data_IF_343132687011
#
_entry.id   IF_343132687011
#
_cell.length_a   1.000
_cell.length_b   1.000
_cell.length_c   1.000
_cell.angle_alpha   90.00
_cell.angle_beta   90.00
_cell.angle_gamma   90.00
#
_symmetry.space_group_name_H-M   'P 1'
#
loop_
_entity.id
_entity.type
_entity.pdbx_description
1 polymer ?
#
# COMPACT_ATOMS: atom_id res chain seq x y z
N UNK A 1 34.47 -14.08 -18.79
CA UNK A 1 32.97 -14.07 -17.98
C UNK A 1 31.88 -13.40 -18.93
N UNK A 2 31.21 -14.77 -19.63
CA UNK A 2 30.44 -14.51 -20.91
C UNK A 2 29.04 -13.54 -20.42
N UNK A 3 29.29 -12.10 -21.36
CA UNK A 3 28.62 -11.12 -21.20
C UNK A 3 27.01 -11.08 -20.44
N UNK A 4 26.27 -11.16 -19.88
CA UNK A 4 25.17 -11.34 -18.88
C UNK A 4 24.35 -10.66 -20.13
N UNK A 5 23.42 -10.93 -20.84
CA UNK A 5 22.71 -10.24 -21.62
C UNK A 5 21.86 -9.08 -21.15
N UNK A 6 22.23 -8.15 -21.03
CA UNK A 6 20.99 -6.72 -20.67
C UNK A 6 20.18 -6.48 -21.73
N UNK A 7 18.68 -6.13 -21.73
CA UNK A 7 18.10 -5.31 -22.58
C UNK A 7 17.90 -3.83 -21.82
N UNK A 8 17.89 -3.27 -23.27
CA UNK A 8 17.78 -1.79 -23.08
C UNK A 8 16.40 -1.22 -23.26
N UNK A 9 15.49 -0.76 -22.93
CA UNK A 9 14.27 0.45 -23.13
C UNK A 9 13.94 1.90 -23.07
N UNK A 10 14.03 1.82 -24.05
CA UNK A 10 14.03 3.38 -24.65
C UNK A 10 12.76 4.45 -25.24
N UNK A 11 12.08 4.76 -23.80
CA UNK A 11 10.92 5.85 -24.10
C UNK A 11 11.26 6.67 -24.98
N UNK A 12 10.44 7.66 -24.82
CA UNK A 12 10.07 9.49 -25.37
C UNK A 12 10.58 9.97 -24.35
N UNK A 13 10.29 9.62 -22.92
CA UNK A 13 10.42 10.20 -21.63
C UNK A 13 10.26 9.21 -20.66
N UNK A 14 11.94 9.78 -19.80
CA UNK A 14 12.43 8.65 -18.46
C UNK A 14 12.15 9.32 -17.31
N UNK A 15 11.39 9.41 -16.13
CA UNK A 15 11.94 10.06 -14.76
C UNK A 15 13.16 9.23 -13.94
N UNK A 16 14.22 9.69 -14.38
CA UNK A 16 15.64 9.29 -13.80
C UNK A 16 16.02 10.53 -12.67
N UNK A 17 16.11 9.88 -11.74
CA UNK A 17 17.35 10.86 -10.80
C UNK A 17 16.62 12.00 -10.10
N UNK A 18 15.19 12.04 -10.44
CA UNK A 18 14.11 13.28 -9.98
C UNK A 18 14.29 14.30 -11.05
N UNK A 19 14.40 13.48 -12.11
CA UNK A 19 14.01 14.50 -13.65
C UNK A 19 13.41 13.81 -14.52
N UNK A 20 12.62 14.27 -15.57
CA UNK A 20 11.72 13.50 -16.35
C UNK A 20 13.16 13.92 -17.58
N UNK A 21 13.59 12.73 -18.21
CA UNK A 21 14.53 13.69 -19.76
C UNK A 21 13.86 12.82 -20.83
N UNK A 22 14.59 12.61 -22.22
CA UNK A 22 14.33 12.30 -23.20
C UNK A 22 15.38 11.79 -23.88
N UNK A 23 16.62 11.99 -23.37
CA UNK A 23 17.36 11.28 -24.00
C UNK A 23 18.13 9.75 -23.36
N UNK A 24 17.52 9.68 -22.62
CA UNK A 24 17.92 7.70 -22.13
C UNK A 24 17.11 7.13 -22.38
N UNK A 25 18.06 5.67 -22.17
CA UNK A 25 17.39 4.52 -22.50
C UNK A 25 17.87 3.87 -20.82
N UNK A 26 17.06 2.96 -20.41
CA UNK A 26 17.13 2.01 -19.37
C UNK A 26 17.72 0.86 -19.56
N UNK A 27 18.52 0.20 -18.95
CA UNK A 27 19.85 -0.69 -19.28
C UNK A 27 19.07 -1.70 -18.21
N UNK A 28 18.66 -2.61 -18.26
CA UNK A 28 18.35 -4.62 -17.42
C UNK A 28 19.00 -5.15 -17.82
N UNK A 29 19.34 -6.23 -16.33
CA UNK A 29 20.25 -7.25 -16.46
C UNK A 29 19.34 -8.49 -16.74
N UNK A 30 19.47 -9.70 -17.25
CA UNK A 30 18.72 -10.91 -16.78
C UNK A 30 18.44 -11.42 -15.84
N UNK A 31 18.75 -11.01 -14.41
CA UNK A 31 18.11 -10.81 -13.37
C UNK A 31 17.47 -9.85 -13.08
N UNK A 32 16.37 -8.87 -14.25
CA UNK A 32 15.86 -7.94 -13.70
C UNK A 32 16.58 -6.68 -12.78
N UNK A 33 17.59 -6.41 -12.34
CA UNK A 33 18.32 -5.14 -11.71
C UNK A 33 18.71 -4.48 -13.00
N UNK A 34 18.05 -3.07 -12.25
CA UNK A 34 18.71 -1.46 -13.60
C UNK A 34 19.93 -2.05 -13.13
N UNK A 35 21.10 -1.69 -14.32
CA UNK A 35 22.19 -1.22 -14.39
C UNK A 35 22.86 -0.13 -14.78
N UNK A 36 22.05 0.48 -15.12
CA UNK A 36 22.10 2.48 -15.43
C UNK A 36 21.13 3.07 -16.24
N UNK A 37 21.08 4.35 -16.58
CA UNK A 37 20.70 4.69 -17.69
C UNK A 37 21.40 5.00 -18.76
N UNK A 38 21.06 4.72 -20.04
CA UNK A 38 22.16 5.15 -21.00
C UNK A 38 21.91 6.09 -22.23
N UNK A 39 23.11 6.94 -23.01
CA UNK A 39 22.36 8.19 -24.00
C UNK A 39 21.31 7.06 -24.77
N UNK A 40 20.24 8.08 -25.53
CA UNK A 40 19.69 7.11 -26.65
C UNK A 40 20.27 7.10 -27.54
N UNK A 41 21.38 7.65 -27.99
CA UNK A 41 22.70 7.14 -28.79
C UNK A 41 23.41 6.07 -28.76
N UNK A 42 23.27 5.55 -28.03
CA UNK A 42 24.82 4.07 -27.39
C UNK A 42 23.12 3.30 -27.28
N UNK A 43 21.78 2.95 -27.34
CA UNK A 43 20.95 2.62 -27.31
C UNK A 43 20.72 1.33 -28.47
N UNK A 44 21.47 1.16 -29.48
CA UNK A 44 21.24 0.21 -30.33
C UNK A 44 20.67 -1.21 -30.01
N UNK A 45 19.27 -1.73 -30.56
CA UNK A 45 18.69 -2.81 -30.26
C UNK A 45 17.76 -2.97 -29.48
N UNK A 46 17.47 -1.56 -28.56
CA UNK A 46 16.96 -1.28 -27.49
C UNK A 46 15.27 -1.29 -27.74
N UNK A 47 14.60 -2.08 -27.05
CA UNK A 47 12.99 -2.05 -26.77
C UNK A 47 12.58 -0.80 -27.28
N UNK A 48 12.04 -0.04 -27.90
CA UNK A 48 11.03 1.08 -28.12
C UNK A 48 9.96 1.49 -28.05
N UNK A 49 9.86 2.02 -26.67
CA UNK A 49 8.49 2.51 -26.04
C UNK A 49 7.96 4.02 -26.67
N UNK A 50 7.79 3.48 -27.87
CA UNK A 50 7.32 4.67 -28.37
C UNK A 50 5.79 5.61 -28.02
N UNK A 51 5.89 6.92 -27.67
CA UNK A 51 5.37 7.73 -27.37
C UNK A 51 4.25 7.16 -25.98
N UNK A 52 5.85 6.66 -25.17
CA UNK A 52 5.44 6.47 -23.66
C UNK A 52 6.68 7.07 -22.97
N UNK A 53 5.78 7.88 -21.73
CA UNK A 53 6.84 7.88 -20.44
C UNK A 53 7.13 7.04 -19.92
N UNK A 54 8.76 6.32 -19.40
CA UNK A 54 8.59 5.53 -18.16
C UNK A 54 9.01 6.30 -17.25
N UNK A 55 8.49 5.54 -15.90
CA UNK A 55 8.29 5.72 -14.37
C UNK A 55 8.65 4.58 -13.66
N UNK A 56 9.20 4.97 -12.54
CA UNK A 56 9.28 3.68 -11.12
C UNK A 56 7.62 3.30 -10.71
N UNK A 57 7.51 2.21 -11.27
CA UNK A 57 6.13 1.44 -10.24
C UNK A 57 5.73 2.18 -9.34
N UNK A 58 4.43 2.24 -8.90
CA UNK A 58 3.87 2.70 -7.83
C UNK A 58 3.59 1.87 -6.40
N UNK A 59 3.93 1.81 -5.70
CA UNK A 59 4.14 0.67 -4.51
C UNK A 59 2.99 1.92 -3.28
N UNK A 60 1.83 0.28 -3.31
CA UNK A 60 1.11 0.30 -2.30
C UNK A 60 1.46 -0.19 -0.92
N UNK A 61 1.12 0.58 -0.22
CA UNK A 61 1.92 0.58 1.11
C UNK A 61 0.89 0.28 2.61
N UNK A 62 -0.43 0.00 1.78
CA UNK A 62 -1.56 -0.46 2.77
C UNK A 62 -2.69 -1.07 2.19
N UNK A 63 -3.00 -2.35 1.96
CA UNK A 63 -4.13 -2.75 1.73
C UNK A 63 -4.83 -4.29 2.72
N UNK A 64 -6.06 -4.10 2.71
CA UNK A 64 -6.70 -5.26 3.70
C UNK A 64 -7.42 -6.46 1.81
N UNK A 65 -6.66 -7.53 1.27
CA UNK A 65 -7.39 -7.41 -0.57
C UNK A 65 -8.77 -8.18 0.01
N UNK A 66 -8.74 -8.95 0.72
CA UNK A 66 -10.19 -9.34 1.02
C UNK A 66 -11.57 -8.63 1.07
N UNK A 67 -11.34 -7.29 1.43
CA UNK A 67 -12.38 -6.26 1.89
C UNK A 67 -12.95 -5.48 0.23
N UNK A 68 -12.24 -5.98 -0.82
CA UNK A 68 -12.69 -5.83 -2.24
C UNK A 68 -13.40 -6.65 -2.67
N UNK A 69 -14.00 -7.59 -1.80
CA UNK A 69 -15.02 -8.49 -1.99
C UNK A 69 -16.76 -7.36 -1.57
N UNK A 70 -16.29 -6.50 -0.72
CA UNK A 70 -17.57 -5.94 -0.17
C UNK A 70 -17.63 -4.66 -0.98
N UNK A 71 -16.91 -4.06 -2.10
CA UNK A 71 -16.98 -2.80 -2.55
C UNK A 71 -17.74 -2.49 -3.39
N UNK A 72 -18.79 -1.19 -2.63
CA UNK A 72 -19.91 -0.71 -3.54
C UNK A 72 -21.07 -1.70 -2.97
N UNK A 73 -20.99 -2.67 -2.14
CA UNK A 73 -21.99 -3.06 -0.88
C UNK A 73 -22.28 -2.09 0.37
N UNK A 74 -21.82 -1.40 0.55
CA UNK A 74 -21.91 -0.41 1.83
C UNK A 74 -22.32 0.90 1.55
N UNK A 75 -22.48 1.74 0.45
CA UNK A 75 -22.90 2.65 -0.16
C UNK A 75 -24.05 3.26 0.13
N UNK A 76 -24.82 2.27 1.36
CA UNK A 76 -26.38 2.91 1.65
C UNK A 76 -26.59 3.17 3.20
N UNK A 77 -27.63 3.67 3.96
CA UNK A 77 -28.10 3.92 5.08
C UNK A 77 -28.79 2.60 5.03
N UNK A 78 -28.30 1.80 6.20
CA UNK A 78 -29.26 0.40 6.61
C UNK A 78 -30.63 1.07 7.49
N UNK A 79 -31.60 0.50 6.56
CA UNK A 79 -33.02 0.59 7.17
C UNK A 79 -33.07 1.02 8.67
N UNK A 80 -34.09 1.98 8.66
CA UNK A 80 -34.09 2.42 10.37
C UNK A 80 -33.02 3.15 11.27
N UNK A 81 -31.78 3.34 10.41
CA UNK A 81 -31.34 4.51 10.86
C UNK A 81 -31.32 5.62 10.30
N UNK A 82 -30.88 6.89 11.26
CA UNK A 82 -30.57 8.31 10.51
C UNK A 82 -29.22 8.18 9.75
N UNK A 83 -28.27 7.86 10.13
CA UNK A 83 -26.84 7.68 9.50
C UNK A 83 -26.02 6.05 9.91
N UNK A 84 -25.33 5.97 8.54
CA UNK A 84 -24.18 4.56 8.75
C UNK A 84 -22.74 5.25 8.78
N UNK A 85 -21.92 4.71 9.20
CA UNK A 85 -20.80 5.22 9.89
C UNK A 85 -19.58 3.97 9.89
N UNK A 86 -18.23 4.12 9.86
CA UNK A 86 -17.07 2.92 9.82
C UNK A 86 -18.13 1.62 10.89
N UNK A 87 -18.77 1.91 11.71
CA UNK A 87 -19.24 0.18 12.73
C UNK A 87 -20.31 -0.52 11.54
N UNK A 88 -21.05 0.44 11.04
CA UNK A 88 -22.29 -0.25 10.40
C UNK A 88 -21.42 -1.40 8.95
N UNK A 89 -20.62 -0.31 8.00
CA UNK A 89 -19.71 -0.60 7.41
C UNK A 89 -19.02 -2.17 7.46
N UNK A 90 -18.32 -2.40 8.67
CA UNK A 90 -17.63 -3.24 9.80
C UNK A 90 -18.27 -4.45 9.85
N UNK A 91 -20.04 -4.48 9.79
CA UNK A 91 -20.46 -5.58 10.15
C UNK A 91 -20.45 -6.25 8.77
N UNK A 92 -20.49 -5.47 7.55
CA UNK A 92 -20.19 -6.35 5.98
C UNK A 92 -18.93 -6.66 5.56
N UNK A 93 -17.86 -6.20 5.99
CA UNK A 93 -16.74 -6.53 6.73
C UNK A 93 -16.38 -8.13 7.41
N UNK A 94 -17.27 -7.96 8.12
CA UNK A 94 -17.39 -9.46 8.69
C UNK A 94 -17.71 -10.73 8.29
N UNK A 95 -18.93 -10.26 7.64
CA UNK A 95 -19.98 -10.90 6.54
C UNK A 95 -18.84 -11.94 5.99
N UNK A 96 -18.02 -11.07 5.20
CA UNK A 96 -16.72 -11.47 4.33
C UNK A 96 -15.83 -12.01 4.79
N UNK A 97 -15.59 -11.71 5.98
CA UNK A 97 -14.64 -12.22 6.68
C UNK A 97 -14.85 -13.93 7.04
N UNK A 98 -16.39 -14.11 7.15
CA UNK A 98 -16.96 -15.33 7.94
C UNK A 98 -17.02 -16.42 6.37
N UNK A 99 -16.95 -16.19 5.17
CA UNK A 99 -17.55 -16.79 4.15
C UNK A 99 -15.99 -17.49 3.50
N UNK A 100 -14.82 -16.75 3.66
CA UNK A 100 -13.64 -17.22 2.97
C UNK A 100 -13.18 -18.20 3.58
N UNK A 101 -12.79 -19.88 2.81
CA UNK A 101 -12.09 -20.37 2.73
C UNK A 101 -10.41 -19.77 2.26
N UNK A 102 -9.68 -20.82 2.36
CA UNK A 102 -8.37 -20.62 1.86
C UNK A 102 -8.11 -20.20 0.12
N UNK A 103 -9.07 -21.00 -0.71
CA UNK A 103 -9.05 -21.01 -2.07
C UNK A 103 -9.45 -19.26 -2.30
N UNK A 104 -10.81 -19.16 -1.40
CA UNK A 104 -11.21 -17.92 -1.39
C UNK A 104 -10.91 -16.35 -1.40
N UNK A 105 -10.02 -17.03 -0.34
CA UNK A 105 -8.97 -16.02 -0.17
C UNK A 105 -7.79 -15.74 -0.95
N UNK A 106 -7.58 -16.79 -1.93
CA UNK A 106 -6.93 -16.66 -2.96
C UNK A 106 -7.76 -16.22 -4.12
N UNK A 107 -8.57 -16.04 -4.73
CA UNK A 107 -9.85 -15.88 -5.24
C UNK A 107 -10.11 -14.48 -5.06
N UNK A 108 -9.87 -13.91 -4.16
CA UNK A 108 -10.10 -12.50 -3.85
C UNK A 108 -8.97 -11.60 -3.52
N UNK A 109 -8.02 -11.99 -3.32
CA UNK A 109 -6.57 -11.79 -3.11
C UNK A 109 -6.19 -11.27 -4.41
N UNK A 110 -6.68 -12.39 -5.25
CA UNK A 110 -5.74 -12.46 -7.25
C UNK A 110 -6.57 -11.00 -7.64
N UNK A 111 -7.91 -10.89 -7.62
CA UNK A 111 -9.02 -10.13 -8.43
C UNK A 111 -7.99 -8.37 -7.52
N UNK A 112 -7.82 -8.46 -6.24
CA UNK A 112 -7.57 -7.13 -5.77
C UNK A 112 -6.35 -6.88 -6.71
N UNK A 113 -5.47 -7.72 -6.73
CA UNK A 113 -4.00 -7.51 -7.07
C UNK A 113 -3.91 -7.29 -8.42
N UNK A 114 -4.69 -7.72 -9.30
CA UNK A 114 -4.83 -7.76 -10.59
C UNK A 114 -4.97 -6.08 -11.05
N UNK A 115 -6.26 -6.11 -9.86
CA UNK A 115 -6.50 -4.46 -10.28
C UNK A 115 -6.00 -3.14 -9.91
N UNK A 116 -4.82 -4.28 -8.99
CA UNK A 116 -3.82 -2.96 -8.99
C UNK A 116 -2.42 -2.86 -9.75
N UNK A 117 -2.12 -4.19 -10.85
CA UNK A 117 -1.12 -4.43 -11.72
C UNK A 117 -1.63 -3.12 -12.65
N UNK A 118 -3.07 -3.53 -12.80
CA UNK A 118 -3.28 -2.37 -14.00
C UNK A 118 -3.48 -1.06 -13.61
N UNK A 119 -3.56 -0.94 -12.26
CA UNK A 119 -3.30 0.48 -12.26
C UNK A 119 -1.87 1.02 -11.58
N UNK A 120 -1.03 0.09 -12.50
CA UNK A 120 0.11 0.69 -12.22
C UNK A 120 0.90 0.50 -11.12
N UNK A 121 0.54 0.00 -10.10
CA UNK A 121 1.14 -0.77 -8.76
C UNK A 121 1.77 -1.95 -8.98
N UNK A 122 3.02 -2.19 -8.53
CA UNK A 122 4.29 -3.57 -8.67
C UNK A 122 4.20 -3.96 -7.42
N UNK A 123 4.12 -3.31 -6.54
CA UNK A 123 4.52 -3.72 -5.03
C UNK A 123 3.23 -3.44 -3.77
N UNK A 124 3.09 -4.37 -3.35
CA UNK A 124 1.92 -4.27 -2.39
C UNK A 124 1.97 -4.61 -1.13
N UNK A 125 1.92 -3.81 0.11
CA UNK A 125 1.91 -4.14 1.57
C UNK A 125 0.50 -4.74 2.16
N UNK A 126 0.83 -5.65 2.47
CA UNK A 126 -1.00 -6.13 2.59
C UNK A 126 -0.79 -6.53 4.21
N UNK A 127 -1.77 -5.59 4.50
CA UNK A 127 -1.91 -6.00 6.58
C UNK A 127 -3.25 -7.00 6.49
N UNK A 128 -2.43 -8.06 6.66
CA UNK A 128 -3.09 -9.43 6.63
C UNK A 128 -3.45 -9.50 7.89
N UNK A 129 -4.85 -9.81 8.44
CA UNK A 129 -5.52 -10.31 10.01
C UNK A 129 -6.86 -11.19 9.69
N UNK A 130 -6.42 -12.30 8.68
CA UNK A 130 -7.29 -13.26 8.35
C UNK A 130 -6.37 -14.22 8.68
N UNK A 131 -6.56 -15.23 10.02
CA UNK A 131 -5.57 -16.34 10.06
C UNK A 131 -6.09 -17.79 10.21
N UNK A 132 -7.53 -17.74 11.26
CA UNK A 132 -7.94 -19.16 11.12
C UNK A 132 -8.95 -19.42 10.64
N UNK A 133 -9.60 -20.76 10.54
CA UNK A 133 -10.78 -21.35 10.06
C UNK A 133 -11.75 -20.61 10.04
N UNK A 134 -13.34 -20.56 9.46
CA UNK A 134 -14.59 -20.00 9.79
C UNK A 134 -15.14 -20.36 11.40
N UNK A 135 -14.31 -21.12 12.05
CA UNK A 135 -14.83 -21.24 13.43
C UNK A 135 -13.52 -20.56 14.15
N UNK A 136 -12.59 -20.48 13.53
CA UNK A 136 -12.02 -19.40 15.21
C UNK A 136 -10.29 -20.52 15.11
N UNK A 137 -10.54 -21.73 14.65
CA UNK A 137 -9.68 -22.67 14.92
C UNK A 137 -8.16 -22.40 13.82
N UNK A 138 -6.99 -22.61 14.53
CA UNK A 138 -5.51 -22.59 13.60
C UNK A 138 -5.89 -23.89 12.26
N UNK A 139 -5.62 -23.47 11.17
CA UNK A 139 -5.09 -24.31 10.41
C UNK A 139 -4.07 -24.97 10.63
N UNK A 140 -3.63 -26.74 9.72
CA UNK A 140 -2.10 -27.25 10.26
C UNK A 140 -1.36 -26.02 10.16
N UNK A 141 -0.86 -25.30 9.34
CA UNK A 141 0.09 -24.57 8.90
C UNK A 141 -0.73 -23.02 9.59
N UNK A 142 -0.06 -22.29 10.48
CA UNK A 142 -0.85 -20.97 10.85
C UNK A 142 -0.64 -19.94 9.98
N UNK A 143 0.13 -20.25 8.80
CA UNK A 143 -0.06 -18.92 8.03
C UNK A 143 -0.49 -19.43 6.64
N UNK A 144 -1.43 -20.75 6.57
CA UNK A 144 -2.08 -21.04 5.17
C UNK A 144 -2.89 -20.29 4.91
N UNK A 145 -3.95 -19.36 5.12
CA UNK A 145 -4.31 -17.76 4.36
C UNK A 145 -3.27 -17.09 3.74
N UNK A 146 -2.16 -16.06 4.57
CA UNK A 146 -0.96 -15.64 4.35
C UNK A 146 -0.69 -15.98 3.52
N UNK A 147 -0.17 -17.72 2.73
CA UNK A 147 0.38 -18.03 1.80
C UNK A 147 -0.65 -17.98 0.81
N UNK A 148 -1.65 -18.13 1.05
CA UNK A 148 -2.52 -17.82 -0.04
C UNK A 148 -2.95 -16.31 -0.81
N UNK A 149 -2.78 -15.89 -0.21
CA UNK A 149 -2.70 -14.21 -0.48
C UNK A 149 -0.74 -14.45 -1.77
N UNK A 150 -0.07 -14.71 -0.85
CA UNK A 150 1.11 -14.67 -1.71
C UNK A 150 1.12 -15.60 -2.30
N UNK A 151 0.74 -16.36 -2.50
CA UNK A 151 -0.21 -17.35 -4.10
C UNK A 151 -0.57 -16.31 -5.40
N UNK A 152 -1.44 -15.63 -4.65
CA UNK A 152 -1.97 -14.95 -5.29
C UNK A 152 -1.24 -13.54 -6.21
N UNK A 153 -0.36 -12.99 -5.66
CA UNK A 153 0.51 -11.54 -5.45
C UNK A 153 1.23 -12.61 -6.35
N UNK A 154 1.89 -13.57 -6.60
CA UNK A 154 3.11 -14.65 -7.19
C UNK A 154 2.87 -14.95 -8.44
N UNK A 155 1.25 -15.17 -8.96
CA UNK A 155 0.72 -15.27 -9.97
C UNK A 155 0.16 -14.03 -10.50
N UNK A 156 -0.14 -13.37 -10.14
CA UNK A 156 -0.18 -11.78 -10.93
C UNK A 156 1.11 -11.13 -11.28
N UNK A 157 1.92 -11.13 -10.40
CA UNK A 157 3.62 -10.85 -10.62
C UNK A 157 3.56 -9.90 -9.49
N UNK A 158 3.15 -9.38 -9.05
CA UNK A 158 3.36 -8.36 -7.50
C UNK A 158 4.71 -8.58 -7.16
N UNK A 159 4.96 -7.75 -6.51
CA UNK A 159 5.54 -7.94 -5.21
C UNK A 159 4.60 -7.77 -4.01
N UNK A 160 5.28 -8.53 -2.63
CA UNK A 160 4.67 -8.52 -1.63
C UNK A 160 5.30 -8.41 -0.42
N UNK A 161 4.70 -7.24 0.11
CA UNK A 161 5.20 -7.53 1.44
C UNK A 161 3.70 -7.56 2.59
N UNK A 162 3.91 -8.62 2.88
CA UNK A 162 3.29 -9.39 3.69
C UNK A 162 2.93 -8.92 5.26
N UNK A 163 2.65 -7.92 5.74
CA UNK A 163 2.54 -7.58 7.00
C UNK A 163 1.36 -8.23 7.89
N UNK A 164 1.56 -9.56 8.60
CA UNK A 164 1.44 -10.52 9.23
C UNK A 164 0.39 -9.85 10.75
N UNK A 165 -0.57 -9.51 10.68
CA UNK A 165 -1.39 -8.91 11.99
C UNK A 165 -1.29 -9.68 13.31
N UNK A 166 -0.89 -9.08 14.22
CA UNK A 166 -1.37 -9.42 15.78
C UNK A 166 -2.65 -8.53 15.90
N UNK A 167 -3.71 -9.37 16.54
CA UNK A 167 -4.95 -9.48 16.56
C UNK A 167 -5.35 -10.34 18.12
N UNK A 168 -5.86 -9.31 19.32
CA UNK A 168 -5.88 -10.13 20.40
C UNK A 168 -7.11 -10.00 20.87
N UNK A 169 -8.00 -9.00 20.90
CA UNK A 169 -9.79 -8.42 21.72
C UNK A 169 -10.01 -7.82 20.74
N UNK A 170 -11.57 -7.38 21.15
CA UNK A 170 -12.47 -6.34 20.67
C UNK A 170 -12.05 -4.85 20.56
N UNK A 171 -11.48 -4.64 22.00
CA UNK A 171 -11.20 -3.19 22.36
C UNK A 171 -11.16 -3.67 24.30
N UNK A 172 -10.53 -2.49 24.98
CA UNK A 172 -10.41 -2.62 26.13
C UNK A 172 -12.04 -2.03 26.77
N UNK A 173 -12.22 -3.26 27.79
CA UNK A 173 -13.62 -3.14 28.28
C UNK A 173 -14.69 -3.49 27.77
N UNK A 174 -14.01 -3.88 26.43
CA UNK A 174 -15.09 -4.38 25.65
C UNK A 174 -15.29 -6.27 25.50
N UNK A 175 -16.74 -6.66 25.54
CA UNK A 175 -17.01 -8.09 25.64
C UNK A 175 -16.21 -8.56 24.33
N UNK A 176 -15.79 -9.86 24.03
CA UNK A 176 -14.89 -10.74 22.86
C UNK A 176 -16.32 -10.32 21.43
N UNK A 177 -16.18 -10.48 20.56
CA UNK A 177 -16.79 -10.29 19.53
C UNK A 177 -16.37 -11.52 18.90
N UNK A 178 -17.58 -12.64 18.49
CA UNK A 178 -17.43 -14.17 18.06
C UNK A 178 -16.89 -13.61 16.40
N UNK A 179 -17.68 -12.66 15.54
CA UNK A 179 -17.18 -12.30 14.56
C UNK A 179 -15.53 -12.03 13.93
N UNK A 180 -14.48 -11.85 14.90
CA UNK A 180 -13.63 -11.45 15.13
C UNK A 180 -12.41 -13.01 15.73
N UNK A 181 -13.22 -14.08 15.90
CA UNK A 181 -12.52 -15.18 15.94
C UNK A 181 -11.39 -15.55 15.20
N UNK A 182 -11.14 -15.13 13.85
CA UNK A 182 -10.24 -15.44 12.48
C UNK A 182 -9.53 -14.94 12.81
N UNK A 183 -9.01 -13.67 13.59
CA UNK A 183 -8.07 -12.51 13.52
C UNK A 183 -7.12 -12.72 14.95
N UNK A 184 -7.88 -13.46 16.04
CA UNK A 184 -7.41 -13.44 17.42
C UNK A 184 -6.06 -15.01 17.38
N UNK A 185 -5.11 -14.38 17.77
CA UNK A 185 -3.76 -14.76 18.14
C UNK A 185 -3.82 -14.97 20.03
N UNK A 186 -3.69 -15.74 20.02
CA UNK A 186 -3.80 -16.13 21.72
C UNK A 186 -3.17 -15.58 22.81
N UNK A 187 -1.80 -15.14 22.31
CA UNK A 187 -0.61 -14.24 22.76
C UNK A 187 -0.05 -13.64 21.62
N UNK A 188 1.24 -12.38 22.49
CA UNK A 188 1.76 -12.23 21.22
C UNK A 188 2.74 -12.61 20.48
N UNK A 189 3.77 -13.73 21.71
CA UNK A 189 4.60 -15.03 21.05
C UNK A 189 4.31 -15.25 19.97
N UNK A 190 2.81 -16.30 20.21
CA UNK A 190 2.17 -16.60 18.42
C UNK A 190 1.88 -16.18 17.30
N UNK A 191 1.62 -14.91 17.24
CA UNK A 191 1.78 -14.18 16.24
C UNK A 191 3.47 -13.95 16.07
N UNK A 192 4.03 -13.59 16.44
CA UNK A 192 5.37 -12.88 16.36
C UNK A 192 5.92 -14.69 15.78
N UNK A 193 5.84 -15.88 16.30
CA UNK A 193 6.14 -16.94 15.93
C UNK A 193 5.47 -17.25 14.39
N UNK A 194 4.58 -16.97 14.46
CA UNK A 194 3.84 -17.10 13.39
C UNK A 194 4.30 -16.20 11.94
N UNK A 195 4.49 -15.11 12.04
CA UNK A 195 5.45 -14.05 11.19
C UNK A 195 6.77 -14.56 11.24
N UNK A 196 7.83 -14.98 12.06
CA UNK A 196 8.81 -15.37 11.65
C UNK A 196 9.15 -16.86 10.90
N UNK A 197 8.45 -17.73 11.37
CA UNK A 197 8.07 -19.00 10.26
C UNK A 197 7.76 -18.41 9.09
N UNK A 198 6.80 -17.43 8.99
CA UNK A 198 6.05 -17.00 7.54
C UNK A 198 7.93 -16.55 6.87
N UNK A 199 8.54 -15.76 7.04
CA UNK A 199 9.83 -15.18 6.69
C UNK A 199 10.80 -16.17 5.99
N UNK A 200 10.80 -17.32 7.02
CA UNK A 200 11.43 -18.72 7.02
C UNK A 200 11.18 -19.36 5.74
N UNK A 201 9.62 -19.46 5.54
CA UNK A 201 9.36 -20.37 4.63
C UNK A 201 8.82 -19.47 3.57
N UNK A 202 9.31 -18.22 2.97
CA UNK A 202 9.51 -17.44 1.67
C UNK A 202 10.88 -16.76 1.48
N UNK A 203 11.51 -17.47 2.57
CA UNK A 203 13.26 -17.11 1.93
C UNK A 203 13.40 -17.78 1.18
N UNK A 204 14.44 -16.65 0.29
CA UNK A 204 14.66 -16.73 -1.12
C UNK A 204 13.58 -16.08 -1.91
N UNK A 205 12.51 -16.34 -2.16
CA UNK A 205 11.57 -15.20 -2.57
C UNK A 205 11.96 -13.74 -2.85
N UNK A 206 12.34 -13.21 -3.92
CA UNK A 206 12.91 -12.16 -4.21
C UNK A 206 11.81 -10.90 -3.96
N UNK A 207 10.66 -11.16 -4.38
CA UNK A 207 9.67 -10.64 -4.76
C UNK A 207 8.49 -10.72 -2.95
N UNK A 208 9.13 -11.84 -2.34
CA UNK A 208 7.96 -11.21 -0.81
C UNK A 208 8.93 -11.04 0.15
N UNK A 209 8.64 -10.35 1.01
CA UNK A 209 8.85 -9.39 2.48
C UNK A 209 7.69 -9.70 3.54
N UNK A 210 8.58 -10.26 5.23
CA UNK A 210 7.20 -10.13 6.22
C UNK A 210 7.40 -8.91 7.19
N UNK A 211 6.67 -8.63 6.79
CA UNK A 211 6.81 -7.65 8.51
C UNK A 211 5.55 -7.69 9.60
N UNK A 212 6.04 -6.73 10.72
CA UNK A 212 5.00 -6.95 11.92
C UNK A 212 3.94 -6.14 11.93
N UNK A 213 2.33 -6.72 12.18
CA UNK A 213 1.27 -5.48 12.41
C UNK A 213 0.49 -5.36 13.53
N UNK A 214 1.31 -5.13 14.87
CA UNK A 214 0.18 -4.91 15.82
C UNK A 214 -0.64 -4.31 15.43
N UNK A 215 -2.60 -4.67 15.28
CA UNK A 215 -3.16 -4.30 14.31
C UNK A 215 -3.74 -2.74 14.80
N UNK A 216 -4.28 -1.93 16.11
CA UNK A 216 -3.91 -1.39 16.86
C UNK A 216 -4.08 -1.13 18.24
N UNK A 217 -4.30 -0.07 18.93
CA UNK A 217 -4.36 0.40 20.55
C UNK A 217 -5.64 -0.64 20.81
N UNK A 218 -6.58 -0.79 19.90
CA UNK A 218 -8.30 -1.14 20.33
C UNK A 218 -7.59 -3.02 20.40
N UNK A 219 -7.04 -3.91 19.87
CA UNK A 219 -6.79 -4.62 19.26
C UNK A 219 -5.60 -5.70 19.76
N UNK A 220 -4.70 -4.70 20.49
CA UNK A 220 -3.46 -5.51 21.11
C UNK A 220 -3.57 -4.46 22.11
N UNK A 221 -2.99 -5.10 23.57
CA UNK A 221 -2.43 -4.17 24.44
C UNK A 221 -0.90 -3.78 24.63
N UNK A 222 -0.46 -2.94 25.35
CA UNK A 222 1.64 -2.77 25.82
C UNK A 222 2.23 -4.06 26.49
N UNK A 223 1.65 -5.15 25.86
CA UNK A 223 2.23 -6.21 26.10
C UNK A 223 2.79 -6.91 24.63
N UNK A 224 1.75 -6.53 24.17
CA UNK A 224 1.72 -7.08 22.57
C UNK A 224 2.62 -6.04 21.92
N UNK A 225 2.81 -4.75 22.20
CA UNK A 225 3.61 -3.65 21.80
C UNK A 225 4.99 -4.06 22.18
N UNK A 226 5.58 -4.24 23.88
CA UNK A 226 6.52 -4.48 24.01
C UNK A 226 6.86 -5.66 23.45
N UNK A 227 6.05 -7.21 23.32
CA UNK A 227 6.83 -7.96 22.47
C UNK A 227 7.49 -7.71 21.15
N UNK A 228 6.33 -6.66 20.32
CA UNK A 228 6.72 -6.11 19.04
C UNK A 228 8.04 -5.35 19.14
N UNK A 229 8.31 -4.63 19.91
CA UNK A 229 9.20 -3.85 20.62
C UNK A 229 10.55 -4.30 20.41
N UNK A 230 10.52 -5.43 21.06
CA UNK A 230 11.93 -6.63 21.28
C UNK A 230 12.61 -7.59 20.35
N UNK A 231 10.96 -7.85 19.47
CA UNK A 231 11.64 -9.23 18.70
C UNK A 231 11.53 -8.17 17.17
N UNK A 232 10.90 -7.29 16.96
CA UNK A 232 10.79 -6.87 15.12
C UNK A 232 12.09 -6.95 14.80
N UNK A 233 13.23 -7.16 15.31
CA UNK A 233 14.53 -7.02 14.68
C UNK A 233 14.47 -6.10 13.44
N UNK A 234 15.03 -6.67 12.35
CA UNK A 234 14.71 -5.64 11.26
C UNK A 234 13.59 -5.46 10.30
N UNK A 235 12.65 -6.08 10.51
CA UNK A 235 11.20 -5.95 10.28
C UNK A 235 10.52 -4.81 10.60
N UNK A 236 10.18 -4.24 9.20
CA UNK A 236 8.94 -3.08 9.01
C UNK A 236 7.59 -3.56 10.24
N UNK A 237 7.18 -2.45 10.96
CA UNK A 237 5.94 -2.55 11.19
C UNK A 237 5.11 -1.20 11.59
N UNK A 238 3.86 -2.05 11.06
CA UNK A 238 2.74 -1.30 10.67
C UNK A 238 1.37 -1.52 11.56
N UNK A 239 0.98 -0.21 12.07
CA UNK A 239 -0.40 -0.62 12.64
C UNK A 239 -1.27 1.07 12.04
N UNK A 240 -2.44 0.03 12.57
CA UNK A 240 -3.54 1.50 12.52
C UNK A 240 -3.36 2.44 13.38
N UNK A 241 -3.02 3.51 13.18
CA UNK A 241 -3.19 4.57 14.28
C UNK A 241 -3.90 5.80 14.10
N UNK A 242 -4.67 6.23 15.63
CA UNK A 242 -5.34 7.50 15.27
C UNK A 242 -6.23 8.03 14.13
N UNK A 243 -6.86 6.86 13.35
CA UNK A 243 -7.93 7.12 12.53
C UNK A 243 -8.81 7.17 12.88
N UNK A 244 -9.86 7.09 14.22
CA UNK A 244 -11.16 7.46 14.58
C UNK A 244 -10.55 7.82 16.15
N UNK A 245 -11.71 9.11 16.25
CA UNK A 245 -11.80 9.85 17.90
C UNK A 245 -11.72 8.72 19.03
N UNK A 246 -13.12 7.76 18.55
CA UNK A 246 -13.04 6.64 19.86
C UNK A 246 -11.75 6.03 19.95
N UNK A 247 -10.74 5.73 18.98
CA UNK A 247 -9.53 4.91 18.88
C UNK A 247 -8.74 6.03 20.35
N UNK A 248 -8.73 7.42 19.88
CA UNK A 248 -7.99 8.19 20.86
C UNK A 248 -8.32 8.25 22.68
N UNK A 249 -9.84 7.56 22.45
CA UNK A 249 -10.44 8.40 23.78
C UNK A 249 -10.58 7.15 24.91
N UNK A 250 -10.19 5.69 24.26
CA UNK A 250 -10.55 4.58 24.48
C UNK A 250 -8.92 4.55 24.89
N UNK A 251 -7.65 4.73 24.13
CA UNK A 251 -6.22 4.65 24.45
C UNK A 251 -6.00 5.43 25.71
N UNK A 252 -6.79 6.83 25.94
CA UNK A 252 -6.29 7.68 26.73
C UNK A 252 -7.52 6.83 28.35
N UNK A 253 -8.43 6.21 27.77
CA UNK A 253 -8.67 5.63 28.97
C UNK A 253 -8.24 4.46 29.81
N UNK A 254 -7.67 3.93 28.52
CA UNK A 254 -6.65 2.69 29.33
C UNK A 254 -5.41 2.75 29.24
N UNK A 255 -4.83 3.69 28.82
CA UNK A 255 -3.38 3.51 28.85
C UNK A 255 -3.02 5.21 29.34
N UNK A 256 -3.89 6.00 29.60
CA UNK A 256 -3.21 7.45 29.98
C UNK A 256 -2.70 8.01 28.92
N UNK A 257 -2.39 7.54 27.44
CA UNK A 257 -1.56 8.14 26.38
C UNK A 257 -2.47 8.08 24.98
N UNK A 258 -2.24 8.87 24.28
CA UNK A 258 -2.39 8.86 23.19
C UNK A 258 -2.02 7.80 22.23
N UNK A 259 -2.72 7.56 21.17
CA UNK A 259 -2.05 6.06 20.50
C UNK A 259 -0.60 6.24 20.21
N UNK A 260 -0.34 7.70 19.70
CA UNK A 260 1.13 7.68 19.01
C UNK A 260 2.27 7.86 20.45
N UNK A 261 2.07 8.54 21.45
CA UNK A 261 2.66 8.51 22.40
C UNK A 261 2.81 7.15 23.66
N UNK A 262 2.09 6.53 22.90
CA UNK A 262 2.14 4.77 23.60
C UNK A 262 2.72 4.52 22.52
N UNK A 263 2.70 4.03 21.24
CA UNK A 263 4.15 3.55 20.58
C UNK A 263 5.15 4.31 21.00
N UNK A 264 5.38 5.61 21.68
CA UNK A 264 6.94 5.90 21.73
C UNK A 264 7.35 5.44 23.45
N UNK A 265 6.34 5.36 24.04
CA UNK A 265 6.90 4.41 24.82
C UNK A 265 6.46 3.11 24.85
N UNK A 266 6.30 2.29 24.22
CA UNK A 266 6.84 0.81 23.80
C UNK A 266 7.86 0.80 23.23
N UNK A 267 8.78 2.05 22.64
CA UNK A 267 10.30 1.74 21.73
C UNK A 267 10.18 1.34 20.59
N UNK A 268 8.77 1.63 19.80
CA UNK A 268 8.65 1.51 18.61
C UNK A 268 9.18 2.54 17.86
N UNK A 269 8.85 3.64 17.98
CA UNK A 269 8.22 5.15 17.15
C UNK A 269 9.81 5.05 16.48
N UNK A 270 9.87 4.97 15.26
CA UNK A 270 11.34 5.03 14.12
C UNK A 270 10.86 4.41 13.22
N UNK A 271 12.31 4.34 12.70
CA UNK A 271 12.43 4.67 10.69
C UNK A 271 11.54 3.00 10.04
N UNK A 272 11.64 1.99 11.26
CA UNK A 272 11.00 0.84 10.24
C UNK A 272 9.11 1.38 11.03
N UNK A 273 8.86 2.03 11.59
CA UNK A 273 7.38 2.13 12.00
C UNK A 273 6.88 2.86 11.05
N UNK A 274 5.20 2.57 10.30
CA UNK A 274 4.29 3.08 9.52
C UNK A 274 3.23 3.11 10.90
N UNK A 275 2.60 4.43 10.90
CA UNK A 275 1.54 4.76 11.32
C UNK A 275 0.44 5.05 10.42
N UNK A 276 -0.74 3.97 10.20
CA UNK A 276 -1.60 4.14 9.06
C UNK A 276 -2.66 5.05 9.45
N UNK A 277 -3.18 5.62 8.87
CA UNK A 277 -4.15 6.81 8.26
C UNK A 277 -2.94 8.05 9.62
N UNK A 278 -2.86 8.20 11.07
CA UNK A 278 -2.90 8.94 11.39
C UNK A 278 -3.20 10.51 11.56
N UNK A 279 -5.13 10.35 11.24
CA UNK A 279 -5.07 11.54 11.02
C UNK A 279 -5.62 12.57 12.58
N UNK A 280 -6.20 11.92 13.38
CA UNK A 280 -6.12 12.84 14.53
C UNK A 280 -4.88 13.10 15.30
N UNK A 281 -4.09 13.89 15.07
CA UNK A 281 -2.81 13.90 16.03
C UNK A 281 -3.02 14.99 16.74
N UNK A 282 -2.02 15.11 17.29
CA UNK A 282 -1.83 16.60 18.50
C UNK A 282 -0.47 16.99 17.84
N UNK A 283 -0.30 18.26 17.87
CA UNK A 283 0.81 19.04 17.62
C UNK A 283 1.97 17.58 18.14
N UNK A 284 2.44 17.58 19.55
CA UNK A 284 3.22 16.85 19.80
C UNK A 284 3.41 15.46 19.45
N UNK A 285 2.78 14.98 18.83
CA UNK A 285 2.43 13.34 18.37
C UNK A 285 3.01 13.82 16.75
N UNK A 286 2.40 14.53 16.48
CA UNK A 286 3.48 15.15 14.72
C UNK A 286 4.47 15.35 15.27
N UNK A 287 5.19 16.26 16.05
CA UNK A 287 6.46 16.38 16.56
C UNK A 287 7.52 15.34 16.97
N UNK A 288 6.62 14.05 17.58
CA UNK A 288 7.31 12.94 17.69
C UNK A 288 7.74 11.57 16.49
N UNK A 289 6.46 12.08 15.88
CA UNK A 289 6.89 10.92 14.67
C UNK A 289 8.14 11.57 13.49
N UNK A 290 8.26 13.39 13.23
CA UNK A 290 9.39 13.61 12.64
C UNK A 290 10.35 13.36 13.05
N UNK A 291 10.44 13.99 14.49
CA UNK A 291 11.74 13.54 15.27
C UNK A 291 12.57 12.21 15.38
N UNK A 292 11.51 11.22 15.00
CA UNK A 292 12.09 9.73 15.14
C UNK A 292 12.34 9.63 14.08
N UNK A 293 12.53 10.12 12.52
CA UNK A 293 12.10 9.87 11.14
C UNK A 293 10.94 8.49 10.72
N UNK A 294 10.08 8.19 11.46
CA UNK A 294 8.50 7.45 11.09
C UNK A 294 8.68 7.34 9.97
N UNK A 295 7.52 6.52 9.78
CA UNK A 295 6.63 6.99 8.09
C UNK A 295 4.97 6.77 8.67
N UNK A 296 4.02 7.65 7.78
CA UNK A 296 2.64 7.64 8.06
C UNK A 296 2.67 7.23 6.48
N UNK A 297 1.07 5.98 6.34
CA UNK A 297 1.02 6.05 5.27
C UNK A 297 -0.43 6.04 5.78
N UNK A 298 -1.34 7.44 4.46
CA UNK A 298 -1.99 7.70 4.03
C UNK A 298 -3.40 7.11 3.49
N UNK A 299 -4.56 7.05 3.47
CA UNK A 299 -5.60 6.52 2.48
C UNK A 299 -6.68 7.22 2.26
N UNK A 300 -5.94 8.30 1.48
CA UNK A 300 -7.38 8.85 1.44
C UNK A 300 -8.57 8.45 0.55
N UNK A 301 -8.32 7.90 -0.05
CA UNK A 301 -9.71 7.02 -1.09
C UNK A 301 -10.97 6.46 0.07
N UNK A 302 -9.78 5.68 1.00
CA UNK A 302 -10.80 4.93 2.25
C UNK A 302 -11.12 5.81 2.79
N UNK A 303 -10.04 7.07 3.57
CA UNK A 303 -10.53 7.77 4.59
C UNK A 303 -11.35 8.43 4.47
N UNK A 304 -12.10 8.94 3.27
CA UNK A 304 -12.58 9.94 2.62
C UNK A 304 -14.64 8.54 2.50
N UNK A 305 -13.93 7.94 2.39
CA UNK A 305 -15.38 6.91 2.22
C UNK A 305 -16.00 6.53 3.49
N UNK A 306 -14.81 6.29 4.54
CA UNK A 306 -15.40 5.72 5.94
C UNK A 306 -15.31 7.45 6.77
N UNK A 307 -15.03 8.62 6.50
CA UNK A 307 -15.29 9.73 6.89
C UNK A 307 -14.47 9.66 8.38
N UNK A 308 -13.18 9.09 8.00
CA UNK A 308 -12.34 9.24 9.17
C UNK A 308 -11.62 11.28 9.52
N UNK A 309 -11.79 11.88 8.24
CA UNK A 309 -11.15 12.98 8.39
C UNK A 309 -10.07 13.44 7.45
N UNK A 310 -9.00 14.06 7.70
CA UNK A 310 -7.93 14.75 6.59
C UNK A 310 -6.99 14.70 7.60
N UNK A 311 -5.81 13.78 6.61
CA UNK A 311 -4.56 13.44 7.21
C UNK A 311 -3.96 14.89 6.84
N UNK A 312 -3.18 15.08 7.92
CA UNK A 312 -2.62 16.71 8.47
C UNK A 312 -0.85 16.42 7.55
N UNK A 313 -1.13 16.10 6.11
CA UNK A 313 0.02 15.99 5.79
C UNK A 313 0.74 17.24 5.71
N UNK A 314 0.56 17.94 5.46
CA UNK A 314 1.31 19.35 5.46
C UNK A 314 2.26 19.65 6.76
N UNK A 315 1.88 19.24 7.79
CA UNK A 315 2.42 19.37 9.27
C UNK A 315 3.14 18.03 9.64
N UNK A 316 2.51 17.29 8.83
CA UNK A 316 3.36 15.89 8.91
C UNK A 316 4.87 16.18 8.26
N UNK A 317 4.58 16.48 7.41
CA UNK A 317 5.72 16.73 5.67
C UNK A 317 6.87 18.05 6.37
N UNK A 318 6.21 18.87 7.14
CA UNK A 318 7.14 19.82 7.70
C UNK A 318 7.91 19.78 8.95
N UNK A 319 6.98 18.42 9.97
CA UNK A 319 7.91 17.92 10.83
C UNK A 319 8.70 16.91 10.83
N UNK A 320 8.84 16.74 9.22
CA UNK A 320 10.00 15.41 8.43
C UNK A 320 9.41 13.84 8.30
N UNK A 321 8.60 14.30 8.70
CA UNK A 321 7.92 12.48 8.49
C UNK A 321 7.77 12.06 7.13
N UNK A 322 7.79 10.96 6.75
CA UNK A 322 8.27 10.08 5.51
C UNK A 322 6.35 9.90 5.40
N UNK A 323 5.62 10.33 4.01
CA UNK A 323 4.26 9.76 3.99
C UNK A 323 4.54 8.67 2.51
N UNK A 324 3.62 8.09 3.00
CA UNK A 324 3.21 6.98 1.45
C UNK A 324 1.98 6.57 1.71
N UNK A 325 0.92 5.82 0.37
CA UNK A 325 -0.07 5.87 0.32
C UNK A 325 -0.43 4.33 0.24
N UNK A 326 -1.92 4.34 0.66
CA UNK A 326 -2.46 2.76 0.66
C UNK A 326 -4.04 2.24 0.00
N UNK A 327 -4.59 1.97 -0.82
CA UNK A 327 -5.46 2.08 -1.20
C UNK A 327 -6.68 1.33 -0.11
N UNK A 328 -6.21 0.30 1.12
CA UNK A 328 -6.85 0.02 2.35
C UNK A 328 -8.27 -0.52 2.29
N UNK A 329 -9.24 0.36 2.17
CA UNK A 329 -10.67 -1.00 2.24
C UNK A 329 -10.76 -1.64 0.70
N UNK A 330 -10.13 -1.03 -0.62
CA UNK A 330 -10.74 -1.40 -1.42
C UNK A 330 -11.35 -0.84 -2.29
N UNK A 331 -11.58 0.16 -1.61
CA UNK A 331 -13.43 0.75 -1.92
C UNK A 331 -13.32 1.31 -3.15
N UNK A 332 -11.61 1.99 -3.96
CA UNK A 332 -10.92 2.53 -4.96
C UNK A 332 -9.70 2.05 -5.30
N UNK A 333 -8.93 1.29 -6.04
CA UNK A 333 -7.68 1.11 -6.19
C UNK A 333 -6.71 1.92 -7.11
N UNK A 334 -6.45 2.96 -6.79
CA UNK A 334 -5.96 4.33 -7.57
C UNK A 334 -5.36 4.98 -6.76
N UNK A 335 -4.06 4.84 -6.78
CA UNK A 335 -2.77 5.71 -5.77
C UNK A 335 -2.59 7.01 -6.83
N UNK A 336 -2.96 7.58 -7.75
CA UNK A 336 -3.43 8.77 -8.29
C UNK A 336 -4.35 9.53 -7.87
N UNK A 337 -5.47 8.80 -7.81
CA UNK A 337 -6.36 9.38 -7.16
C UNK A 337 -6.12 9.96 -5.64
N UNK A 338 -5.53 8.72 -4.26
CA UNK A 338 -4.82 9.15 -3.42
C UNK A 338 -4.24 10.09 -3.28
N UNK A 339 -3.27 10.23 -4.40
CA UNK A 339 -2.06 11.00 -4.57
C UNK A 339 -2.93 12.55 -4.44
N UNK A 340 -3.67 12.62 -5.38
CA UNK A 340 -4.87 13.65 -5.82
C UNK A 340 -5.29 14.26 -4.42
N UNK A 341 -5.80 13.36 -3.70
CA UNK A 341 -6.91 14.02 -3.05
C UNK A 341 -6.03 13.67 -1.35
N UNK A 342 -4.82 13.32 -1.05
CA UNK A 342 -3.90 14.06 0.09
C UNK A 342 -3.35 16.02 -0.03
N UNK A 343 -3.39 16.28 -1.60
CA UNK A 343 -3.29 17.16 -1.83
C UNK A 343 -4.52 18.55 -1.79
N UNK A 344 -5.95 17.50 -2.63
CA UNK A 344 -7.20 17.87 -2.72
C UNK A 344 -7.59 18.15 -1.38
N UNK A 345 -8.10 17.42 -0.31
CA UNK A 345 -8.44 17.66 1.00
C UNK A 345 -7.95 18.73 1.87
N UNK A 346 -6.86 18.95 1.93
CA UNK A 346 -5.68 20.12 2.49
C UNK A 346 -6.27 21.23 1.50
N UNK A 347 -6.43 21.13 0.30
CA UNK A 347 -7.00 22.39 -0.26
C UNK A 347 -8.10 22.98 0.15
N UNK A 348 -9.06 22.29 0.26
CA UNK A 348 -10.56 22.52 0.65
C UNK A 348 -10.29 22.87 2.59
N UNK A 349 -9.62 22.27 3.23
CA UNK A 349 -9.90 22.62 4.45
C UNK A 349 -9.14 24.34 4.37
N UNK A 350 -7.67 24.38 3.95
CA UNK A 350 -6.39 25.42 4.13
C UNK A 350 -7.11 26.54 2.81
N UNK A 351 -8.34 26.44 2.09
CA UNK A 351 -8.64 27.06 0.96
C UNK A 351 -7.44 28.02 0.28
N UNK A 352 -6.44 26.83 0.14
CA UNK A 352 -5.01 27.03 -0.86
C UNK A 352 -5.07 26.21 -1.74
N UNK A 353 -4.16 26.58 -2.85
CA UNK A 353 -3.98 25.79 -4.08
C UNK A 353 -2.43 25.33 -3.26
N UNK A 354 -1.98 24.16 -4.10
CA UNK A 354 -0.24 23.91 -3.92
C UNK A 354 0.03 23.52 -2.46
N UNK A 355 -0.58 23.05 -1.62
CA UNK A 355 -0.02 23.36 -0.24
C UNK A 355 0.97 22.23 0.19
N UNK A 356 0.78 21.12 -0.48
CA UNK A 356 2.26 19.86 -0.27
C UNK A 356 3.12 20.56 -1.17
N UNK A 357 2.79 21.95 -2.00
CA UNK A 357 4.92 22.39 -2.82
C UNK A 357 5.60 22.13 -2.19
N UNK A 358 6.53 22.03 -2.34
CA UNK A 358 7.65 21.62 -1.44
C UNK A 358 8.51 23.15 -1.98
N UNK A 359 8.01 24.83 -2.45
CA UNK A 359 8.95 25.57 -3.03
C UNK A 359 9.95 25.30 -3.99
N UNK A 360 10.83 26.58 -4.21
CA UNK A 360 11.57 26.30 -5.25
C UNK A 360 11.25 26.65 -6.51
N UNK A 361 9.59 27.19 -6.71
CA UNK A 361 9.07 28.41 -7.55
C UNK A 361 9.33 27.08 -9.23
N UNK A 362 9.75 25.91 -9.29
CA UNK A 362 9.80 25.29 -10.45
C UNK A 362 8.27 24.51 -10.60
N UNK A 363 7.99 24.84 -12.12
CA UNK A 363 6.93 23.73 -12.99
C UNK A 363 6.96 22.33 -12.43
N UNK A 364 6.00 21.57 -11.64
CA UNK A 364 6.20 20.18 -11.69
C UNK A 364 6.29 19.91 -10.02
N UNK A 365 6.73 21.04 -9.28
CA UNK A 365 7.59 19.77 -7.98
C UNK A 365 6.37 19.49 -7.10
N UNK A 366 5.25 19.78 -7.07
CA UNK A 366 4.28 19.46 -6.17
C UNK A 366 3.97 17.88 -6.74
N UNK A 367 3.92 17.77 -8.25
CA UNK A 367 3.74 16.72 -8.69
C UNK A 367 4.81 15.46 -8.46
N UNK A 368 6.05 15.90 -8.67
CA UNK A 368 7.02 15.41 -7.97
C UNK A 368 6.88 14.98 -6.83
N UNK A 369 6.63 15.43 -6.22
CA UNK A 369 6.28 15.27 -4.42
C UNK A 369 5.25 14.45 -3.99
N UNK A 370 4.06 14.57 -4.96
CA UNK A 370 2.91 13.25 -4.85
C UNK A 370 3.39 12.35 -5.43
N UNK A 371 4.43 12.02 -6.72
CA UNK A 371 4.81 11.12 -7.47
C UNK A 371 5.65 10.06 -6.10
N UNK A 372 7.09 11.08 -5.51
CA UNK A 372 7.69 10.38 -4.72
C UNK A 372 6.59 9.75 -3.54
N UNK A 373 5.65 10.06 -2.83
CA UNK A 373 4.94 9.46 -1.99
C UNK A 373 4.12 8.31 -2.65
N UNK A 374 3.76 8.34 -4.01
CA UNK A 374 3.54 7.18 -4.57
C UNK A 374 4.47 6.26 -4.68
N UNK A 375 5.50 6.14 -4.74
CA UNK A 375 6.73 5.41 -4.80
C UNK A 375 7.63 5.06 -3.88
N UNK A 376 8.50 6.44 -3.96
CA UNK A 376 9.41 5.55 -2.81
C UNK A 376 8.70 6.18 -1.39
N UNK A 377 7.99 6.84 -0.99
CA UNK A 377 7.37 6.69 0.59
C UNK A 377 6.59 5.10 0.57
N UNK A 378 6.04 4.41 -0.30
CA UNK A 378 5.54 3.15 -0.28
C UNK A 378 6.93 2.44 -0.20
N UNK A 379 7.71 2.10 -0.81
CA UNK A 379 8.99 1.50 -1.05
C UNK A 379 9.47 1.64 0.35
N UNK A 380 10.23 2.60 1.27
CA UNK A 380 10.72 3.18 2.45
C UNK A 380 9.89 2.58 3.63
N UNK A 381 8.80 2.47 3.54
CA UNK A 381 7.29 2.05 4.27
C UNK A 381 7.34 0.96 4.59
N UNK A 382 7.61 -0.01 3.67
CA UNK A 382 7.48 -1.14 3.65
C UNK A 382 9.16 -2.12 3.51
N UNK A 383 10.33 -0.98 3.68
CA UNK A 383 11.48 -2.17 3.52
C UNK A 383 11.69 -2.50 2.26
N UNK A 384 11.11 -2.59 1.36
CA UNK A 384 11.67 -3.15 0.10
C UNK A 384 11.81 -2.38 -1.13
N UNK A 385 12.98 -3.11 -1.92
CA UNK A 385 13.78 -2.26 -2.76
C UNK A 385 12.80 -1.82 -4.47
N UNK A 386 11.81 -0.92 -4.21
CA UNK A 386 10.63 -0.72 -5.00
C UNK A 386 10.83 0.76 -5.13
N UNK A 387 9.71 1.28 -6.00
CA UNK A 387 9.88 2.64 -6.14
C UNK A 387 10.80 3.61 -6.83
N UNK A 388 11.43 3.08 -7.03
CA UNK A 388 13.04 3.87 -7.31
C UNK A 388 13.60 3.31 -8.88
N UNK A 389 13.64 4.26 -9.28
CA UNK A 389 15.06 3.52 -10.57
C UNK A 389 16.42 4.08 -10.61
N UNK A 390 17.17 3.25 -10.15
CA UNK A 390 18.41 3.41 -9.84
C UNK A 390 19.48 2.44 -9.79
N UNK A 391 20.78 2.47 -10.22
CA UNK A 391 21.37 1.05 -10.60
C UNK A 391 21.55 0.28 -9.07
N UNK A 392 21.49 -0.78 -9.42
CA UNK A 392 21.51 -2.01 -8.16
C UNK A 392 19.78 -2.30 -7.91
N UNK A 393 19.11 -1.64 -8.04
CA UNK A 393 17.25 -1.46 -7.81
C UNK A 393 16.88 -2.68 -8.91
N UNK A 394 15.78 -3.37 -8.10
CA UNK A 394 14.74 -4.06 -9.41
C UNK A 394 14.27 -2.99 -10.29
N UNK A 395 14.10 -3.64 -11.66
CA UNK A 395 13.63 -2.95 -12.68
C UNK A 395 12.03 -3.08 -12.22
N UNK A 396 11.28 -2.37 -11.64
CA UNK A 396 9.88 -2.23 -10.98
C UNK A 396 9.56 -0.68 -11.83
N UNK A 397 8.76 -0.69 -13.00
CA UNK A 397 8.22 0.27 -13.51
C UNK A 397 7.04 0.31 -14.18
N UNK A 398 6.63 1.80 -14.86
CA UNK A 398 5.34 1.53 -15.51
C UNK A 398 5.79 2.31 -16.86
N UNK A 399 5.20 2.21 -17.78
CA UNK A 399 4.84 3.23 -18.77
C UNK A 399 3.35 3.99 -18.71
N UNK A 400 3.24 4.94 -19.00
CA UNK A 400 2.48 6.01 -19.71
C UNK A 400 2.49 6.15 -20.74
N UNK A 401 1.06 6.16 -21.58
CA UNK A 401 0.62 6.95 -22.57
C UNK A 401 0.59 8.52 -22.81
N UNK A 402 1.90 8.58 -23.59
CA UNK A 402 1.83 10.69 -23.86
C UNK A 402 0.95 11.13 -24.81
N UNK A 403 0.44 10.37 -25.52
CA UNK A 403 -0.97 10.30 -26.09
C UNK A 403 -2.66 9.63 -26.12
N UNK A 404 -1.98 9.65 -24.87
CA UNK A 404 -3.45 9.39 -24.11
C UNK A 404 -4.51 10.99 -23.99
N UNK A 405 -5.91 11.03 -24.10
CA UNK A 405 -6.65 12.20 -24.03
C UNK A 405 -6.37 12.94 -22.37
N UNK A 406 -6.24 12.68 -21.24
CA UNK A 406 -5.31 12.78 -20.24
C UNK A 406 -4.47 13.24 -19.80
N UNK A 407 -3.40 13.00 -21.02
CA UNK A 407 -1.76 13.12 -20.88
C UNK A 407 -1.16 14.10 -21.99
N UNK A 408 -2.04 13.97 -22.81
CA UNK A 408 -1.89 14.56 -24.49
C UNK A 408 -1.00 16.35 -23.98
N UNK A 409 -0.09 16.83 -24.56
CA UNK A 409 0.22 18.02 -24.58
C UNK A 409 1.67 18.22 -23.06
N UNK A 410 1.62 16.91 -22.13
CA UNK A 410 2.79 16.91 -21.21
C UNK A 410 4.23 17.23 -21.53
N UNK A 411 4.46 17.37 -21.23
CA UNK A 411 6.09 17.72 -21.26
C UNK A 411 7.11 17.19 -20.46
N UNK A 412 8.65 17.42 -20.28
CA UNK A 412 9.57 16.87 -19.06
C UNK A 412 9.17 17.75 -18.13
N UNK A 413 9.04 18.94 -18.28
CA UNK A 413 8.47 19.82 -17.08
C UNK A 413 7.38 20.03 -16.27
N UNK A 414 6.05 19.56 -16.87
CA UNK A 414 5.02 19.34 -16.24
C UNK A 414 4.34 17.46 -16.32
N UNK A 415 5.13 16.78 -16.76
CA UNK A 415 4.79 14.90 -16.73
C UNK A 415 3.83 15.17 -15.84
N UNK A 416 4.59 15.09 -14.73
CA UNK A 416 4.40 14.65 -13.21
C UNK A 416 3.08 15.06 -12.65
N UNK A 417 3.26 16.64 -13.03
CA UNK A 417 2.07 17.17 -12.49
C UNK A 417 0.42 16.68 -13.32
N UNK A 418 1.03 16.72 -14.74
CA UNK A 418 -0.14 15.93 -15.69
C UNK A 418 -0.64 14.71 -15.19
N UNK A 419 0.47 13.68 -14.93
CA UNK A 419 -0.05 12.50 -14.50
C UNK A 419 -0.82 12.20 -13.42
N UNK A 420 -0.54 12.89 -11.94
CA UNK A 420 -1.06 12.75 -11.16
C UNK A 420 -2.01 13.20 -10.42
N UNK A 421 -2.16 14.84 -11.33
CA UNK A 421 -3.82 15.58 -11.39
C UNK A 421 -4.96 14.90 -12.20
N UNK A 422 -4.13 14.80 -13.53
CA UNK A 422 -4.95 14.93 -14.99
C UNK A 422 -4.84 13.11 -15.29
N UNK A 423 -4.05 12.11 -15.13
CA UNK A 423 -4.03 10.83 -15.88
C UNK A 423 -5.54 10.25 -15.66
N UNK A 424 -5.76 9.65 -16.37
CA UNK A 424 -6.89 7.98 -15.99
C UNK A 424 -6.29 6.79 -15.93
N UNK A 425 -6.73 5.86 -15.62
CA UNK A 425 -6.01 4.65 -15.25
C UNK A 425 -5.94 4.05 -16.40
N UNK A 426 -6.74 4.38 -17.71
CA UNK A 426 -5.68 3.57 -18.55
C UNK A 426 -4.84 4.12 -19.58
N UNK A 427 -4.04 5.32 -19.33
CA UNK A 427 -3.04 5.83 -19.37
C UNK A 427 -2.10 5.21 -19.02
N UNK A 428 -1.75 4.32 -18.34
CA UNK A 428 -1.02 3.16 -17.64
C UNK A 428 -1.17 2.08 -18.85
N UNK A 429 0.19 1.54 -19.43
CA UNK A 429 0.33 0.85 -20.88
C UNK A 429 0.70 -0.37 -20.00
N UNK A 430 2.14 -0.47 -19.46
CA UNK A 430 2.86 -1.52 -19.29
C UNK A 430 3.33 -1.09 -18.00
N UNK A 431 3.58 -2.73 -17.23
CA UNK A 431 4.17 -2.85 -16.09
C UNK A 431 5.25 -3.51 -15.74
N UNK A 432 5.92 -3.94 -14.98
CA UNK A 432 7.33 -4.37 -14.74
C UNK A 432 7.78 -4.30 -13.38
N UNK A 433 7.88 -5.95 -13.02
CA UNK A 433 8.27 -6.09 -11.54
C UNK A 433 9.17 -7.14 -11.60
N UNK A 434 10.52 -6.75 -11.25
CA UNK A 434 11.78 -7.50 -10.92
C UNK A 434 12.40 -8.07 -12.71
N UNK A 435 12.14 -6.93 -13.47
CA UNK A 435 12.46 -7.18 -14.90
C UNK A 435 11.31 -7.71 -15.61
N UNK A 436 10.30 -8.50 -14.88
CA UNK A 436 9.15 -9.20 -15.77
C UNK A 436 7.91 -8.13 -16.16
N UNK A 437 7.92 -8.10 -17.21
CA UNK A 437 6.31 -7.19 -18.01
C UNK A 437 5.10 -8.68 -17.48
N UNK A 438 4.29 -7.80 -16.47
CA UNK A 438 3.18 -8.36 -15.62
C UNK A 438 2.02 -7.72 -16.38
N UNK A 439 1.41 -6.57 -17.27
CA UNK A 439 1.10 -6.17 -17.87
C UNK A 439 1.62 -4.95 -19.01
N UNK A 440 0.63 -5.82 -20.00
CA UNK A 440 1.53 -5.08 -21.65
C UNK A 440 0.06 -4.89 -22.04
N UNK A 441 0.29 -3.57 -22.48
CA UNK A 441 -0.44 -2.71 -23.53
C UNK A 441 -2.02 -2.69 -22.88
N UNK A 442 -2.32 -2.65 -21.42
CA UNK A 442 -2.88 -2.30 -20.79
C UNK A 442 -4.05 -3.93 -20.52
N UNK A 443 -3.19 -4.19 -20.40
CA UNK A 443 -3.47 -5.83 -20.46
C UNK A 443 -2.92 -6.94 -19.55
N UNK A 444 -3.89 -7.70 -18.80
CA UNK A 444 -3.47 -8.91 -17.89
C UNK A 444 -3.78 -9.90 -18.47
N UNK A 445 -2.70 -10.94 -18.30
CA UNK A 445 -3.32 -12.23 -19.10
C UNK A 445 -4.18 -13.09 -17.85
N UNK A 446 -3.99 -12.77 -16.54
CA UNK A 446 -5.42 -13.72 -15.93
C UNK A 446 -6.75 -12.79 -15.72
N UNK A 447 -6.84 -11.37 -16.30
CA UNK A 447 -7.76 -10.86 -16.22
C UNK A 447 -9.37 -11.40 -16.51
N UNK A 448 -9.15 -11.76 -17.55
CA UNK A 448 -10.60 -13.02 -17.64
C UNK A 448 -10.79 -14.07 -17.03
N UNK A 449 -9.87 -14.85 -16.26
CA UNK A 449 -10.17 -16.20 -15.79
C UNK A 449 -10.49 -15.36 -14.10
N UNK A 450 -9.83 -14.54 -13.87
CA UNK A 450 -9.79 -13.82 -12.32
C UNK A 450 -11.03 -13.47 -12.18
N UNK A 451 -11.63 -12.69 -12.76
CA UNK A 451 -13.21 -11.68 -12.85
C UNK A 451 -14.05 -12.95 -12.90
N UNK A 452 -14.03 -13.97 -13.76
CA UNK A 452 -15.00 -15.30 -13.73
C UNK A 452 -14.71 -15.86 -11.98
N UNK A 453 -13.58 -16.32 -12.04
CA UNK A 453 -13.68 -16.69 -10.45
C UNK A 453 -14.01 -15.64 -9.50
N UNK A 454 -13.91 -14.24 -9.20
CA UNK A 454 -14.54 -13.43 -8.09
C UNK A 454 -16.02 -13.35 -8.33
N UNK A 455 -16.40 -13.13 -9.91
CA UNK A 455 -17.73 -12.92 -9.45
C UNK A 455 -18.23 -14.48 -9.18
N UNK A 456 -18.12 -15.43 -9.46
CA UNK A 456 -18.63 -16.93 -8.91
C UNK A 456 -18.72 -16.34 -7.32
N UNK A 457 -17.35 -16.28 -6.58
CA UNK A 457 -17.23 -16.24 -5.51
C UNK A 457 -18.36 -14.85 -4.71
N UNK A 458 -18.18 -13.89 -5.27
CA UNK A 458 -19.49 -12.52 -4.95
C UNK A 458 -20.69 -13.26 -5.11
N UNK A 459 -21.00 -14.19 -6.16
CA UNK A 459 -22.52 -14.42 -6.37
C UNK A 459 -22.46 -15.73 -4.58
N UNK A 460 -21.71 -17.17 -4.70
CA UNK A 460 -21.53 -17.35 -3.72
C UNK A 460 -22.18 -16.80 -2.03
N UNK A 461 -21.23 -15.38 -1.89
CA UNK A 461 -21.31 -14.46 -0.83
C UNK A 461 -22.65 -13.57 -0.49
N UNK A 462 -23.36 -13.46 -1.47
CA UNK A 462 -23.98 -12.13 -1.59
C UNK A 462 -24.97 -12.66 -2.34
N UNK A 463 -25.20 -13.55 -2.93
CA UNK A 463 -26.27 -13.96 -3.78
C UNK A 463 -27.11 -15.37 -3.08
#
# INVERSE_FOLDING_TARGET
MAGVGTTLYLPDLILWEGAVRADLALEVDAAGAIVRAVPAAEAQGAVRLRGRALLPAMVNAHSHAFQRLIRGRTEYVTTGRESDDFWSWRESMYRAAEALGPEEVYVVSRQAFLEMALAGIGTVGEFHYLHHDPEGRPYADRNELALQVIRAARDVGLRIALLRVGYARAGFEVPPNPRQRRFIDPDPGRFIEAAHALREQTRGDVCVTVGLAPHSVRAVSREWLRAVARERGDLCVHMHVAEQPAEIEACLREHRRRPVELVEEMGLLGPHFTGVHAIHLAADEIRSLGAAGANVCACPGTERNLGDGVVPADALLEAGVHLSLGSDSQANIDLLDDARQLEGHLRLVRLRRAVLDPGGGGVGGLGARLWAIATEGGARSLGVPSGTLRPGAPADFVTVDLSHPSVVGADAQNLLAAIVFGAQPAAIRDVFVNGRQIVADGRHPLQQESGRAFTALAGKVFG
#
